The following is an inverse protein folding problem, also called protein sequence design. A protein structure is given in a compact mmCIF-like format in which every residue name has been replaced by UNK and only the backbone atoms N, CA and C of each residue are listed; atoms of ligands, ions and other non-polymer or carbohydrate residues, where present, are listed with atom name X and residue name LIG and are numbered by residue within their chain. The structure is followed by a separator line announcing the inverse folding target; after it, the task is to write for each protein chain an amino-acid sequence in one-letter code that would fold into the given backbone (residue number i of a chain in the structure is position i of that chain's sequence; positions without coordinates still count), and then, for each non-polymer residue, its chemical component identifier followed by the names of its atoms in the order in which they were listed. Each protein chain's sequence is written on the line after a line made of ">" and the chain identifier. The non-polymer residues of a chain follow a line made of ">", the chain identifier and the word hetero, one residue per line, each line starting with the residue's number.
data_IF_145154360089
#
_entry.id   IF_145154360089
#
_cell.length_a   1.000
_cell.length_b   1.000
_cell.length_c   1.000
_cell.angle_alpha   90.00
_cell.angle_beta   90.00
_cell.angle_gamma   90.00
#
_symmetry.space_group_name_H-M   'P 1'
#
loop_
_entity.id
_entity.type
_entity.pdbx_description
1 polymer ?
#
# COMPACT_ATOMS: atom_id res chain seq x y z
N UNK A 1 7.55 -6.06 -7.39
CA UNK A 1 8.12 -5.04 -6.93
C UNK A 1 6.44 -4.36 -6.05
N UNK A 2 5.92 -3.22 -5.95
CA UNK A 2 4.56 -2.94 -5.57
C UNK A 2 4.27 -1.95 -6.75
N UNK A 3 3.46 -2.42 -7.41
CA UNK A 3 2.66 -2.01 -8.38
C UNK A 3 1.35 -1.98 -8.46
N UNK A 4 0.51 -2.12 -7.26
CA UNK A 4 -0.71 -2.29 -7.09
C UNK A 4 -1.35 -2.02 -5.40
N UNK A 5 -2.33 -1.99 -5.17
CA UNK A 5 -2.69 -1.75 -4.16
C UNK A 5 -2.53 -3.47 -3.27
N UNK A 6 -2.75 -4.26 -4.06
CA UNK A 6 -3.03 -6.10 -4.01
C UNK A 6 -1.02 -5.97 -3.54
N UNK A 7 -0.52 -6.03 -4.60
CA UNK A 7 1.00 -6.06 -3.87
C UNK A 7 1.26 -5.51 -2.41
N UNK A 8 1.10 -4.32 -2.27
CA UNK A 8 1.30 -3.91 -1.11
C UNK A 8 0.63 -4.75 0.15
N UNK A 9 -0.79 -4.79 -0.02
CA UNK A 9 -1.22 -5.60 0.65
C UNK A 9 -1.08 -6.81 1.21
N UNK A 10 -0.41 -7.77 0.16
CA UNK A 10 0.26 -8.89 0.04
C UNK A 10 1.68 -8.83 1.16
N UNK A 11 2.43 -7.90 1.15
CA UNK A 11 3.19 -7.69 2.17
C UNK A 11 3.08 -7.33 3.61
N UNK A 12 1.95 -6.33 3.62
CA UNK A 12 1.68 -6.40 5.09
C UNK A 12 0.58 -7.54 6.04
N UNK A 13 -0.38 -8.51 5.17
CA UNK A 13 -0.61 -9.92 5.42
C UNK A 13 0.72 -11.06 5.65
N UNK A 14 1.78 -10.59 4.96
CA UNK A 14 3.32 -11.60 5.44
C UNK A 14 3.88 -10.94 6.45
N UNK A 15 3.54 -9.90 7.46
CA UNK A 15 3.76 -9.56 8.23
C UNK A 15 4.69 -8.29 8.09
N UNK A 16 5.07 -7.42 6.98
CA UNK A 16 5.57 -6.08 7.04
C UNK A 16 5.36 -4.91 7.41
N UNK A 17 6.27 -4.61 8.93
CA UNK A 17 5.36 -3.48 9.29
C UNK A 17 5.55 -2.38 8.32
N UNK A 18 6.27 -1.96 7.60
CA UNK A 18 7.00 -1.21 6.82
C UNK A 18 7.16 -1.71 5.10
N UNK A 19 6.51 -1.14 4.17
CA UNK A 19 6.83 -1.19 2.65
C UNK A 19 7.33 0.14 2.29
N UNK A 20 8.68 -0.27 1.20
CA UNK A 20 9.04 0.99 0.10
C UNK A 20 9.07 0.78 -1.52
N UNK A 21 8.61 1.68 -1.81
CA UNK A 21 8.13 2.18 -3.27
C UNK A 21 8.99 2.95 -4.09
N UNK A 22 9.72 2.19 -5.07
CA UNK A 22 10.38 3.27 -5.92
C UNK A 22 9.97 2.76 -7.06
N UNK A 23 10.03 1.55 -8.38
CA UNK A 23 9.79 1.68 -9.41
C UNK A 23 7.87 1.87 -9.82
N UNK A 24 7.33 1.30 -8.77
CA UNK A 24 5.94 1.66 -8.76
C UNK A 24 5.43 2.95 -8.51
N UNK A 25 6.49 4.28 -8.02
CA UNK A 25 6.25 5.56 -7.79
C UNK A 25 6.45 5.92 -9.57
N UNK A 26 7.40 5.55 -9.85
CA UNK A 26 7.85 5.73 -11.12
C UNK A 26 7.06 5.47 -12.19
N UNK A 27 6.82 4.41 -12.15
CA UNK A 27 5.50 4.08 -13.46
C UNK A 27 4.07 4.48 -13.22
N UNK A 28 3.84 4.82 -12.46
CA UNK A 28 2.50 5.27 -11.47
C UNK A 28 1.81 6.10 -11.10
N UNK A 29 3.30 6.91 -10.60
CA UNK A 29 2.83 8.33 -10.19
C UNK A 29 2.52 7.89 -8.48
N UNK A 30 2.41 9.35 -7.82
CA UNK A 30 1.91 9.27 -6.30
C UNK A 30 0.30 8.70 -6.43
N UNK A 31 -0.70 8.18 -7.24
CA UNK A 31 -1.50 7.88 -7.41
C UNK A 31 -1.70 6.48 -6.65
N UNK A 32 -0.59 5.60 -7.35
CA UNK A 32 -0.71 4.13 -6.46
C UNK A 32 -0.36 4.47 -4.91
N UNK A 33 0.06 5.59 -4.21
CA UNK A 33 0.46 5.50 -2.94
C UNK A 33 -0.60 6.19 -2.44
N UNK A 34 -1.25 7.31 -2.94
CA UNK A 34 -2.86 7.17 -2.26
C UNK A 34 -3.71 6.69 -2.47
N UNK A 35 -4.27 5.29 -3.03
CA UNK A 35 -4.41 4.60 -3.39
C UNK A 35 -4.46 2.92 -2.23
N UNK A 36 -2.61 3.24 -2.18
CA UNK A 36 -2.59 2.42 -0.62
C UNK A 36 -3.04 2.53 0.36
N UNK A 37 -2.83 4.20 0.61
CA UNK A 37 -2.70 4.80 1.70
C UNK A 37 -4.63 4.78 2.31
N UNK A 38 -5.45 5.04 1.34
CA UNK A 38 -6.63 4.30 1.37
C UNK A 38 -7.37 3.46 1.73
N UNK A 39 -6.68 2.28 1.47
CA UNK A 39 -6.91 1.28 1.79
C UNK A 39 -6.68 0.77 3.27
N UNK A 40 -4.98 1.11 3.81
CA UNK A 40 -4.53 1.17 5.17
C UNK A 40 -5.69 1.88 6.11
N UNK A 41 -6.11 3.16 5.87
CA UNK A 41 -6.98 3.71 6.29
C UNK A 41 -8.21 3.18 6.74
N UNK A 42 -9.05 2.64 5.40
CA UNK A 42 -10.18 1.76 5.81
C UNK A 42 -10.67 0.85 6.31
N UNK A 43 -8.58 -0.19 6.53
CA UNK A 43 -8.63 -1.03 6.95
C UNK A 43 -8.46 -1.30 8.28
N UNK A 44 -8.23 0.13 9.13
CA UNK A 44 -7.72 0.17 10.42
C UNK A 44 -8.76 0.98 11.11
N UNK A 45 -9.88 1.72 10.45
CA UNK A 45 -10.52 2.35 10.78
C UNK A 45 -11.91 1.96 12.09
N UNK A 46 -11.35 0.83 12.32
CA UNK A 46 -12.62 0.47 13.20
C UNK A 46 -12.38 -0.18 14.31
N UNK A 47 -11.53 0.86 15.07
CA UNK A 47 -11.03 0.48 16.75
C UNK A 47 -11.75 1.62 17.31
N UNK A 48 -12.95 2.18 17.52
CA UNK A 48 -13.09 2.83 18.40
C UNK A 48 -14.40 2.06 19.19
#
# INVERSE_FOLDING_TARGET
>A
GIMSVADAQQRFDCGADLIQIYSGLIYHGPQLIKDINHWLTQTHGSTA
#
